data_IF_337916946271
#
_entry.id   IF_337916946271
#
_cell.length_a   1.000
_cell.length_b   1.000
_cell.length_c   1.000
_cell.angle_alpha   90.00
_cell.angle_beta   90.00
_cell.angle_gamma   90.00
#
_symmetry.space_group_name_H-M   'P 1'
#
loop_
_entity.id
_entity.type
_entity.pdbx_description
1 polymer ?
#
# COMPACT_ATOMS: atom_id res chain seq x y z
N UNK A 1 -15.14 -9.83 -5.07
CA UNK A 1 -14.93 -8.53 -4.56
C UNK A 1 -15.32 -7.98 -5.94
N UNK A 2 -16.13 -7.24 -6.11
CA UNK A 2 -16.10 -5.77 -6.89
C UNK A 2 -15.62 -4.66 -7.00
N UNK A 3 -14.70 -4.16 -7.40
CA UNK A 3 -13.80 -2.93 -7.56
C UNK A 3 -14.32 -1.72 -7.56
N UNK A 4 -15.01 -1.10 -6.81
CA UNK A 4 -16.00 -0.34 -6.52
C UNK A 4 -15.43 1.46 -6.08
N UNK A 5 -14.00 1.17 -5.42
CA UNK A 5 -12.96 2.35 -4.69
C UNK A 5 -11.92 2.15 -4.40
N UNK A 6 -11.11 2.98 -5.11
CA UNK A 6 -9.84 3.16 -4.66
C UNK A 6 -9.27 4.52 -3.53
N UNK A 7 -8.17 3.76 -2.95
CA UNK A 7 -7.43 5.17 -2.20
C UNK A 7 -6.15 5.21 -2.55
N UNK A 8 -5.62 6.20 -2.72
CA UNK A 8 -4.34 6.42 -3.41
C UNK A 8 -3.30 7.25 -2.23
N UNK A 9 -2.61 6.13 -1.91
CA UNK A 9 -1.73 6.75 -0.85
C UNK A 9 -0.71 6.93 -1.29
N UNK A 10 0.23 8.26 -1.73
CA UNK A 10 1.71 8.48 -2.09
C UNK A 10 2.62 8.64 -0.67
N UNK A 11 3.57 8.24 -0.93
CA UNK A 11 4.89 8.06 0.13
C UNK A 11 5.86 8.61 0.09
N UNK A 12 6.94 9.28 0.62
CA UNK A 12 7.89 9.26 0.47
C UNK A 12 9.20 8.57 2.04
N UNK A 13 9.99 8.47 1.58
CA UNK A 13 11.13 7.81 2.52
C UNK A 13 10.85 9.07 3.85
N UNK A 14 10.13 8.07 5.22
CA UNK A 14 10.34 9.04 6.34
C UNK A 14 8.97 9.20 6.53
N UNK A 15 7.79 9.48 5.49
CA UNK A 15 6.40 8.90 5.85
C UNK A 15 5.94 7.43 6.44
N UNK A 16 5.20 7.75 7.82
CA UNK A 16 4.54 6.54 8.10
C UNK A 16 2.91 6.48 8.44
N UNK A 17 2.36 5.42 8.31
CA UNK A 17 1.07 5.20 8.58
C UNK A 17 0.68 4.72 9.76
N UNK A 18 0.01 4.97 10.53
CA UNK A 18 -0.28 4.78 12.18
C UNK A 18 -0.99 3.31 11.66
N UNK A 19 -1.08 2.56 12.52
CA UNK A 19 -1.87 1.40 12.88
C UNK A 19 -3.83 1.76 12.71
N UNK A 20 -3.86 1.61 11.94
CA UNK A 20 -5.51 1.59 12.15
C UNK A 20 -6.26 0.58 11.31
N UNK A 21 -7.78 0.64 11.03
CA UNK A 21 -8.75 -0.50 10.44
C UNK A 21 -9.18 0.08 9.41
N UNK A 22 -9.47 -0.55 8.66
CA UNK A 22 -10.45 0.06 7.02
C UNK A 22 -12.06 -0.53 7.65
N UNK A 23 -12.67 0.11 8.01
CA UNK A 23 -14.07 0.00 8.74
C UNK A 23 -15.10 0.74 7.83
N UNK A 24 -14.73 1.44 6.84
CA UNK A 24 -15.56 2.65 6.41
C UNK A 24 -16.53 2.02 5.50
N UNK A 25 -16.76 0.64 4.80
CA UNK A 25 -17.55 -0.10 3.92
C UNK A 25 -18.31 -0.51 4.32
N UNK A 26 -19.47 -0.69 3.88
CA UNK A 26 -20.83 -1.42 4.48
C UNK A 26 -20.96 -2.97 3.62
N UNK A 27 -19.74 -3.13 3.64
CA UNK A 27 -19.54 -4.82 3.61
C UNK A 27 -18.23 -4.96 4.28
N UNK A 28 -17.95 -6.68 4.04
CA UNK A 28 -17.20 -7.32 4.77
C UNK A 28 -16.32 -8.31 3.41
N UNK A 29 -16.66 -7.22 2.23
CA UNK A 29 -16.00 -8.34 1.41
C UNK A 29 -13.79 -7.61 0.70
N UNK A 30 -13.33 -8.90 0.90
CA UNK A 30 -12.05 -8.68 1.03
C UNK A 30 -11.30 -7.26 -0.02
N UNK A 31 -10.41 -6.70 0.90
CA UNK A 31 -9.62 -5.86 0.14
C UNK A 31 -8.06 -5.98 -0.19
N UNK A 32 -7.99 -5.04 -1.56
CA UNK A 32 -6.68 -5.47 -2.41
C UNK A 32 -5.77 -4.33 -1.85
N UNK A 33 -4.55 -4.55 -1.36
CA UNK A 33 -3.67 -3.18 -1.47
C UNK A 33 -2.75 -3.52 -2.35
N UNK A 34 -2.24 -3.18 -3.20
CA UNK A 34 -1.18 -2.91 -4.40
C UNK A 34 -0.13 -2.20 -4.22
N UNK A 35 1.46 -2.79 -4.13
CA UNK A 35 2.11 -1.38 -3.69
C UNK A 35 3.06 -1.21 -4.84
N UNK A 36 3.50 -0.31 -5.64
CA UNK A 36 4.35 0.63 -6.04
C UNK A 36 5.51 1.39 -5.90
N UNK A 37 6.38 1.25 -6.68
CA UNK A 37 7.86 1.99 -6.33
C UNK A 37 8.86 1.19 -5.09
N UNK A 38 8.96 2.40 -4.28
CA UNK A 38 10.00 2.43 -2.94
C UNK A 38 9.29 1.19 -2.45
N UNK A 39 10.05 -0.39 -1.69
CA UNK A 39 9.93 -0.97 -0.43
C UNK A 39 8.85 -0.42 0.40
N UNK A 40 8.47 -0.72 0.74
CA UNK A 40 8.10 -1.06 2.71
C UNK A 40 7.73 -1.73 4.29
N UNK A 41 7.60 -1.16 4.53
CA UNK A 41 7.56 -2.20 5.77
C UNK A 41 6.02 -1.80 6.45
N UNK A 42 5.88 -2.99 6.29
CA UNK A 42 3.77 -3.40 6.03
C UNK A 42 3.58 -4.33 7.63
N UNK A 43 3.18 -3.69 8.65
CA UNK A 43 2.70 -4.52 10.00
C UNK A 43 1.14 -4.82 10.22
N UNK A 44 0.72 -5.74 9.93
CA UNK A 44 -0.62 -6.06 10.56
C UNK A 44 -0.85 -7.05 11.45
N UNK A 45 -2.07 -7.06 12.41
CA UNK A 45 -1.84 -7.73 13.45
C UNK A 45 -3.51 -7.75 13.64
N UNK A 46 -3.99 -9.12 14.61
CA UNK A 46 -5.24 -8.84 15.01
C UNK A 46 -5.44 -8.62 16.00
N UNK A 47 -4.13 -8.74 17.03
CA UNK A 47 -4.03 -8.66 18.30
C UNK A 47 -2.19 -8.67 18.47
N UNK A 48 -2.00 -8.11 19.43
CA UNK A 48 -0.66 -8.16 20.46
C UNK A 48 0.17 -9.11 20.00
N UNK A 49 -0.48 -10.55 20.25
CA UNK A 49 0.07 -11.96 19.81
C UNK A 49 0.17 -12.51 18.45
N UNK A 50 -0.91 -11.66 17.47
CA UNK A 50 -1.36 -11.87 16.31
C UNK A 50 -0.75 -11.12 15.16
N UNK A 51 0.72 -11.28 15.21
CA UNK A 51 1.15 -9.77 14.49
C UNK A 51 1.84 -10.41 13.06
N UNK A 52 1.98 -9.93 12.43
CA UNK A 52 2.71 -9.89 10.82
C UNK A 52 3.38 -8.48 10.36
N UNK A 53 4.76 -9.04 9.99
CA UNK A 53 5.49 -7.75 9.65
C UNK A 53 6.24 -8.68 8.36
N UNK A 54 5.82 -7.56 6.79
CA UNK A 54 5.91 -8.15 5.77
C UNK A 54 6.58 -6.89 5.18
N UNK A 55 8.12 -7.34 3.87
CA UNK A 55 8.66 -6.04 3.13
C UNK A 55 7.60 -6.09 1.50
N UNK A 56 6.84 -5.18 1.66
CA UNK A 56 6.01 -4.64 0.35
C UNK A 56 7.17 -4.47 -0.77
N UNK A 57 7.48 -5.24 -1.92
CA UNK A 57 8.22 -4.61 -2.96
C UNK A 57 6.95 -4.40 -3.90
N UNK A 58 7.43 -3.75 -5.02
CA UNK A 58 6.36 -2.79 -6.28
C UNK A 58 6.13 -3.92 -7.12
N UNK A 59 4.58 -3.81 -6.89
CA UNK A 59 4.13 -5.38 -7.92
C UNK A 59 3.40 -5.97 -7.04
N UNK A 60 3.82 -5.75 -5.31
CA UNK A 60 3.38 -6.83 -4.44
C UNK A 60 1.80 -6.74 -4.17
N UNK A 61 1.02 -7.10 -3.66
CA UNK A 61 -0.55 -6.94 -3.43
C UNK A 61 -0.49 -7.88 -2.26
N UNK A 62 -1.21 -7.11 -1.12
CA UNK A 62 -1.84 -7.76 -0.19
C UNK A 62 -3.23 -7.83 0.12
N UNK A 63 -4.09 -9.37 -0.10
CA UNK A 63 -5.18 -9.48 0.26
C UNK A 63 -5.91 -9.45 1.92
N UNK A 64 -6.10 -8.88 1.83
CA UNK A 64 -6.91 -8.36 3.47
C UNK A 64 -8.27 -9.32 3.30
N UNK A 65 -8.40 -10.40 3.86
CA UNK A 65 -9.87 -11.10 3.75
C UNK A 65 -10.18 -12.11 4.81
N UNK A 66 -11.54 -12.42 5.14
CA UNK A 66 -11.79 -13.12 6.48
C UNK A 66 -11.91 -12.53 7.60
N UNK A 67 -10.72 -12.90 9.05
CA UNK A 67 -10.49 -12.62 9.65
C UNK A 67 -9.65 -11.21 9.61
N UNK A 68 -8.61 -11.41 8.79
CA UNK A 68 -7.60 -10.08 7.94
C UNK A 68 -8.23 -9.11 8.27
N UNK A 69 -9.45 -9.31 7.05
CA UNK A 69 -10.11 -8.13 7.02
C UNK A 69 -10.23 -6.78 7.60
N UNK A 70 -10.29 -6.81 8.83
CA UNK A 70 -10.23 -5.60 9.68
C UNK A 70 -9.23 -5.84 10.87
N UNK A 71 -8.03 -6.36 10.30
CA UNK A 71 -6.99 -6.33 11.24
C UNK A 71 -6.40 -5.16 11.04
N UNK A 72 -5.92 -4.65 12.46
CA UNK A 72 -4.87 -3.71 12.39
C UNK A 72 -3.41 -3.55 11.47
N UNK A 73 -3.42 -2.47 10.54
CA UNK A 73 -2.10 -2.68 9.93
C UNK A 73 -1.80 -1.31 9.89
N UNK A 74 -0.28 -1.49 9.28
CA UNK A 74 0.47 0.24 9.25
C UNK A 74 1.43 0.31 8.79
N UNK A 75 2.06 1.23 8.12
CA UNK A 75 3.28 1.10 7.50
C UNK A 75 4.40 2.34 8.61
N UNK A 76 5.36 1.53 9.22
CA UNK A 76 6.15 1.81 9.93
C UNK A 76 7.48 2.70 8.99
N UNK A 77 8.05 2.21 7.82
CA UNK A 77 9.00 2.71 7.32
C UNK A 77 8.77 2.54 6.05
N UNK A 78 9.45 3.39 4.48
CA UNK A 78 9.26 3.34 3.75
C UNK A 78 10.45 3.43 3.32
N UNK A 79 11.46 2.39 2.10
CA UNK A 79 12.48 1.72 2.00
C UNK A 79 12.79 2.77 1.37
N UNK A 80 14.48 4.02 1.49
CA UNK A 80 15.07 4.60 0.74
C UNK A 80 15.69 3.72 -0.42
N UNK A 81 15.68 4.36 -1.57
CA UNK A 81 16.68 3.38 -2.64
C UNK A 81 16.19 2.39 -3.08
N UNK A 82 15.08 1.83 -3.01
CA UNK A 82 14.30 0.68 -3.23
C UNK A 82 13.58 0.57 -4.55
N UNK A 83 13.36 1.51 -4.90
CA UNK A 83 12.73 1.42 -6.20
C UNK A 83 13.11 0.61 -7.35
N UNK A 84 12.18 0.01 -8.14
CA UNK A 84 13.01 -0.52 -9.35
C UNK A 84 14.09 0.86 -10.01
N UNK A 85 15.16 -0.01 -10.75
CA UNK A 85 15.58 0.98 -11.59
C UNK A 85 14.65 1.64 -12.90
N UNK A 86 13.94 0.79 -14.28
CA UNK A 86 13.07 0.50 -14.48
C UNK A 86 11.74 1.79 -14.49
N UNK A 87 11.27 1.87 -13.23
CA UNK A 87 10.48 2.55 -12.93
C UNK A 87 10.85 4.18 -12.39
N UNK A 88 11.84 3.89 -11.78
CA UNK A 88 12.64 5.15 -11.20
C UNK A 88 12.10 6.85 -12.45
N UNK A 89 12.33 6.87 -13.19
CA UNK A 89 12.28 7.84 -14.23
C UNK A 89 10.69 8.17 -14.92
N UNK A 90 9.90 7.00 -14.26
CA UNK A 90 8.43 7.61 -14.64
C UNK A 90 7.70 8.55 -13.94
N UNK A 91 6.93 9.23 -14.00
CA UNK A 91 6.73 8.96 -15.55
C UNK A 91 6.93 10.03 -16.74
N UNK A 92 8.35 10.28 -16.63
CA UNK A 92 8.88 11.11 -16.80
C UNK A 92 9.30 11.21 -18.57
N UNK A 93 9.19 9.83 -18.89
CA UNK A 93 9.52 9.59 -20.46
C UNK A 93 8.11 10.80 -21.56
N UNK A 94 6.99 10.59 -20.95
CA UNK A 94 5.89 11.07 -21.17
C UNK A 94 6.02 12.85 -20.53
N UNK A 95 6.28 13.01 -19.50
CA UNK A 95 6.62 14.74 -18.40
C UNK A 95 7.96 14.72 -18.08
N UNK A 96 8.86 15.04 -18.96
CA UNK A 96 10.06 15.42 -18.19
C UNK A 96 10.54 16.24 -17.22
N UNK A 97 9.48 16.97 -16.09
CA UNK A 97 9.49 17.50 -15.44
C UNK A 97 9.11 16.82 -14.22
N UNK A 98 8.85 15.44 -14.53
CA UNK A 98 8.66 14.69 -13.02
C UNK A 98 9.42 12.92 -13.37
N UNK A 99 10.39 13.44 -14.28
CA UNK A 99 11.91 12.73 -14.41
C UNK A 99 12.76 12.27 -12.73
N UNK A 100 12.63 11.02 -12.82
CA UNK A 100 13.45 10.54 -11.35
C UNK A 100 12.43 11.03 -10.30
N UNK A 101 11.04 11.35 -10.54
CA UNK A 101 9.99 11.33 -9.16
C UNK A 101 10.06 10.21 -8.82
N UNK A 102 9.74 8.67 -9.34
CA UNK A 102 9.05 7.48 -8.90
C UNK A 102 10.46 7.35 -7.95
N UNK A 103 11.83 7.59 -8.27
CA UNK A 103 12.58 6.70 -7.72
C UNK A 103 12.73 7.05 -6.16
N UNK A 104 12.14 8.28 -5.52
CA UNK A 104 11.99 8.57 -3.62
C UNK A 104 10.29 8.14 -3.51
N UNK A 105 9.36 7.41 -4.48
CA UNK A 105 8.50 7.08 -3.93
C UNK A 105 7.80 6.17 -3.50
N UNK A 106 6.61 5.69 -2.82
CA UNK A 106 6.12 4.54 -3.25
C UNK A 106 4.50 4.67 -3.18
N UNK A 107 3.39 3.82 -4.08
CA UNK A 107 2.11 4.44 -4.41
C UNK A 107 1.38 3.21 -3.50
N UNK A 108 0.83 3.46 -2.67
CA UNK A 108 -0.31 2.28 -2.40
C UNK A 108 -1.93 2.54 -3.24
N UNK A 109 -2.10 1.60 -3.77
CA UNK A 109 -3.43 1.19 -4.02
C UNK A 109 -4.50 0.50 -3.11
N UNK A 110 -5.43 0.90 -2.77
CA UNK A 110 -6.41 0.05 -1.68
C UNK A 110 -7.54 0.17 -2.30
N UNK A 111 -7.83 -1.20 -3.10
CA UNK A 111 -8.73 -1.22 -3.45
C UNK A 111 -10.11 -2.13 -2.89
N UNK A 112 -11.53 -1.62 -2.62
CA UNK A 112 -12.25 -2.31 -2.18
C UNK A 112 -14.09 -2.09 -3.00
N UNK A 113 -14.71 -2.84 -2.73
CA UNK A 113 -15.78 -3.25 -2.37
C UNK A 113 -16.88 -2.26 -1.64
N UNK A 114 -17.46 -1.25 -1.99
CA UNK A 114 -18.42 -0.34 -0.68
C UNK A 114 -19.65 -0.81 -0.46
N UNK A 115 -20.01 -1.60 -0.99
CA UNK A 115 -21.75 -2.14 -0.91
C UNK A 115 -21.72 -3.59 -0.89
N UNK A 116 -22.42 -4.42 -0.25
CA UNK A 116 -22.43 -5.69 -0.09
C UNK A 116 -24.16 -5.80 -1.53
#
# INVERSE_FOLDING_TARGET
MKAEAAIVNLYSPGDTLSLHRDVSEECNRPLVSISLGCDAIFTCGLDDERVATLRLRSGDAVLMSGESRYAWHGVPKVLEGSCPDWMADWPGEQYQEWEGWMKGKRINLNVRQMFA
#
